data_IF_979306414709
#
_entry.id   IF_979306414709
#
_cell.length_a   1.000
_cell.length_b   1.000
_cell.length_c   1.000
_cell.angle_alpha   90.00
_cell.angle_beta   90.00
_cell.angle_gamma   90.00
#
_symmetry.space_group_name_H-M   'P 1'
#
loop_
_entity.id
_entity.type
_entity.pdbx_description
1 polymer ?
#
# COMPACT_ATOMS: atom_id res chain seq x y z
N UNK A 1 0.73 -3.43 -1.63
CA UNK A 1 -0.05 -2.46 -0.88
C UNK A 1 -0.80 -2.23 -2.46
N UNK A 2 -0.96 -2.76 -3.10
CA UNK A 2 -1.16 -2.16 -4.54
C UNK A 2 -2.47 -3.16 -5.45
N UNK A 3 -3.12 -2.55 -5.86
CA UNK A 3 -4.71 -3.06 -6.95
C UNK A 3 -5.46 -3.24 -5.62
N UNK A 4 -6.62 -2.45 -5.55
CA UNK A 4 -7.56 -2.56 -5.78
C UNK A 4 -7.71 -2.25 -7.24
N UNK A 5 -8.11 -3.50 -8.29
CA UNK A 5 -8.61 -2.87 -9.54
C UNK A 5 -9.69 -2.84 -9.41
N UNK A 6 -10.17 -1.21 -9.51
CA UNK A 6 -11.31 -0.68 -9.68
C UNK A 6 -10.94 -1.30 -11.11
N UNK A 7 -11.69 -2.38 -11.49
CA UNK A 7 -12.77 -2.63 -13.12
C UNK A 7 -12.75 -0.51 -13.01
N UNK A 8 -12.29 0.10 -13.68
CA UNK A 8 -12.63 1.38 -14.17
C UNK A 8 -13.29 1.25 -15.36
N UNK A 9 -14.94 1.32 -14.83
CA UNK A 9 -15.71 1.50 -15.68
C UNK A 9 -15.72 2.61 -16.42
N UNK A 10 -15.46 2.90 -17.45
CA UNK A 10 -15.62 3.62 -18.87
C UNK A 10 -16.87 4.36 -18.77
N UNK A 11 -16.62 5.35 -18.25
CA UNK A 11 -18.10 6.04 -17.88
C UNK A 11 -18.55 6.15 -19.24
N UNK A 12 -19.71 5.56 -19.73
CA UNK A 12 -19.97 5.85 -20.71
C UNK A 12 -21.38 7.35 -20.95
N UNK A 13 -21.42 7.96 -21.54
CA UNK A 13 -22.37 9.26 -21.38
C UNK A 13 -24.08 8.69 -21.76
N UNK A 14 -24.53 8.45 -20.30
CA UNK A 14 -25.77 7.88 -20.58
C UNK A 14 -26.57 8.85 -21.03
N UNK A 15 -26.65 9.72 -21.58
CA UNK A 15 -27.21 10.57 -22.47
C UNK A 15 -26.20 11.30 -23.38
N UNK A 16 -26.38 11.20 -24.67
CA UNK A 16 -26.18 12.35 -26.00
C UNK A 16 -26.97 13.31 -25.56
N UNK A 17 -26.68 14.22 -24.83
CA UNK A 17 -27.08 15.51 -25.18
C UNK A 17 -26.30 16.09 -26.30
N UNK A 18 -27.39 17.47 -26.87
CA UNK A 18 -26.12 17.49 -27.99
C UNK A 18 -25.71 18.62 -27.76
N UNK A 19 -24.11 18.71 -28.26
CA UNK A 19 -23.16 19.91 -28.45
C UNK A 19 -23.71 21.25 -28.24
N UNK A 20 -23.96 22.40 -27.78
CA UNK A 20 -24.28 24.16 -27.47
C UNK A 20 -24.27 24.53 -29.37
N UNK A 21 -23.40 24.15 -30.10
CA UNK A 21 -23.15 24.44 -31.52
C UNK A 21 -23.71 23.53 -32.37
N UNK A 22 -24.62 22.81 -31.69
CA UNK A 22 -25.29 22.18 -32.93
C UNK A 22 -26.37 22.43 -33.83
N UNK A 23 -26.95 23.79 -33.71
CA UNK A 23 -28.49 24.57 -33.46
C UNK A 23 -28.83 24.50 -35.11
N UNK A 24 -28.02 24.68 -36.21
CA UNK A 24 -27.55 24.37 -37.41
C UNK A 24 -26.96 23.69 -38.19
N UNK A 25 -26.63 22.02 -37.66
CA UNK A 25 -26.72 21.07 -38.86
C UNK A 25 -27.73 20.21 -39.11
N UNK A 26 -27.53 19.68 -40.31
CA UNK A 26 -28.37 18.87 -41.05
C UNK A 26 -28.33 17.61 -40.35
N UNK A 27 -29.32 17.29 -39.78
CA UNK A 27 -30.24 16.11 -39.07
C UNK A 27 -28.80 14.73 -39.68
N UNK A 28 -28.91 14.80 -40.94
CA UNK A 28 -28.03 13.49 -41.38
C UNK A 28 -26.45 13.47 -41.02
N UNK A 29 -25.85 14.69 -40.52
CA UNK A 29 -24.84 14.98 -39.76
C UNK A 29 -24.69 14.54 -38.35
N UNK A 30 -25.59 15.33 -37.86
CA UNK A 30 -26.24 14.89 -36.12
C UNK A 30 -25.70 13.45 -36.24
N UNK A 31 -26.82 12.90 -37.36
CA UNK A 31 -27.11 11.41 -36.80
C UNK A 31 -25.78 10.59 -37.21
N UNK A 32 -24.63 10.68 -38.12
CA UNK A 32 -23.88 10.02 -38.49
C UNK A 32 -22.63 10.32 -37.35
N UNK A 33 -22.56 11.42 -36.77
CA UNK A 33 -21.76 11.45 -35.41
C UNK A 33 -21.82 10.66 -34.29
N UNK A 34 -23.08 10.87 -34.29
CA UNK A 34 -23.87 10.20 -32.64
C UNK A 34 -23.56 8.35 -33.35
N UNK A 35 -23.94 7.69 -34.34
CA UNK A 35 -23.40 6.09 -34.36
C UNK A 35 -22.03 6.16 -34.80
N UNK A 36 -21.09 6.72 -35.02
CA UNK A 36 -20.01 7.01 -35.40
C UNK A 36 -19.51 6.55 -33.57
N UNK A 37 -19.93 7.91 -32.79
CA UNK A 37 -19.76 8.10 -31.74
C UNK A 37 -20.15 6.85 -30.83
N UNK A 38 -21.19 6.01 -30.69
CA UNK A 38 -21.75 4.78 -30.30
C UNK A 38 -20.75 3.64 -30.51
N UNK A 39 -20.31 3.81 -31.91
CA UNK A 39 -19.05 2.47 -32.62
C UNK A 39 -18.01 2.86 -31.68
N UNK A 40 -17.34 3.54 -31.76
CA UNK A 40 -16.05 4.00 -31.63
C UNK A 40 -16.31 3.87 -29.62
N UNK A 41 -17.05 3.47 -28.76
CA UNK A 41 -16.99 3.05 -27.49
C UNK A 41 -17.66 1.81 -27.71
N UNK A 42 -18.25 1.20 -28.19
CA UNK A 42 -18.54 -0.36 -28.32
C UNK A 42 -16.72 -1.03 -28.80
N UNK A 43 -16.10 -0.52 -29.74
CA UNK A 43 -15.46 -1.12 -29.78
C UNK A 43 -14.24 -0.99 -28.95
N UNK A 44 -14.36 0.35 -28.09
CA UNK A 44 -13.64 -0.12 -26.78
C UNK A 44 -13.94 -1.35 -26.12
N UNK A 45 -15.03 -1.30 -25.85
CA UNK A 45 -15.27 -2.25 -25.11
C UNK A 45 -15.09 -3.78 -25.31
N UNK A 46 -15.28 -3.80 -26.56
CA UNK A 46 -14.81 -5.54 -27.66
C UNK A 46 -12.97 -5.08 -27.65
N UNK A 47 -12.27 -3.81 -27.13
CA UNK A 47 -11.06 -4.27 -27.07
C UNK A 47 -10.20 -4.11 -28.49
N UNK A 48 -11.24 -3.54 -29.23
CA UNK A 48 -10.87 -3.09 -30.54
C UNK A 48 -10.11 -1.64 -30.87
N UNK A 49 -9.23 -1.72 -30.31
CA UNK A 49 -8.59 -0.11 -30.05
C UNK A 49 -8.54 0.81 -31.60
N UNK A 50 -7.94 0.00 -32.67
CA UNK A 50 -7.30 0.70 -33.66
C UNK A 50 -9.27 1.18 -34.72
N UNK A 51 -10.01 0.19 -34.44
CA UNK A 51 -11.61 0.64 -34.56
C UNK A 51 -11.72 1.58 -34.53
N UNK A 52 -11.66 1.68 -32.46
CA UNK A 52 -12.39 2.70 -32.01
C UNK A 52 -11.91 3.89 -32.50
N UNK A 53 -9.99 4.40 -32.67
CA UNK A 53 -9.47 5.44 -32.56
C UNK A 53 -10.02 5.78 -34.30
N UNK A 54 -10.25 4.78 -35.21
CA UNK A 54 -10.89 4.93 -36.56
C UNK A 54 -11.93 5.99 -36.56
N UNK A 55 -13.10 5.66 -35.45
CA UNK A 55 -14.58 6.10 -35.90
C UNK A 55 -14.52 7.31 -35.20
N UNK A 56 -13.53 7.63 -33.83
CA UNK A 56 -13.69 8.99 -33.35
C UNK A 56 -12.94 9.91 -34.26
N UNK A 57 -11.76 9.58 -34.97
CA UNK A 57 -11.48 10.56 -36.33
C UNK A 57 -11.94 10.31 -37.35
N UNK A 58 -13.00 9.68 -37.48
CA UNK A 58 -13.99 10.27 -39.12
C UNK A 58 -14.86 11.15 -38.19
N UNK A 59 -14.98 11.04 -36.69
CA UNK A 59 -15.78 12.02 -36.14
C UNK A 59 -15.27 13.56 -36.76
N UNK A 60 -14.34 13.68 -36.08
CA UNK A 60 -12.86 14.65 -36.15
C UNK A 60 -12.82 15.33 -37.87
N UNK A 61 -12.93 14.64 -38.58
CA UNK A 61 -12.91 14.73 -39.91
C UNK A 61 -14.45 15.74 -40.45
N UNK A 62 -15.04 15.55 -39.84
CA UNK A 62 -16.38 16.00 -39.81
C UNK A 62 -16.77 17.57 -38.83
N UNK A 63 -16.08 17.45 -37.86
CA UNK A 63 -16.27 18.13 -36.66
C UNK A 63 -14.69 18.14 -35.34
N UNK A 64 -13.92 19.30 -36.21
CA UNK A 64 -12.42 18.97 -35.98
C UNK A 64 -12.59 19.08 -34.06
N UNK A 65 -13.39 20.23 -33.14
CA UNK A 65 -13.29 19.79 -32.21
C UNK A 65 -14.62 19.33 -31.38
N UNK A 66 -15.23 18.64 -31.95
CA UNK A 66 -15.92 17.87 -31.47
C UNK A 66 -15.89 16.65 -29.94
N UNK A 67 -16.51 17.60 -29.00
CA UNK A 67 -16.26 16.32 -27.69
C UNK A 67 -16.41 14.92 -26.97
N UNK A 68 -17.40 14.46 -28.06
CA UNK A 68 -17.62 12.95 -28.35
C UNK A 68 -16.20 12.33 -28.49
N UNK A 69 -15.78 12.48 -29.87
CA UNK A 69 -14.65 12.16 -30.66
C UNK A 69 -13.33 12.43 -29.61
N UNK A 70 -13.31 14.11 -29.21
CA UNK A 70 -12.26 14.20 -28.74
C UNK A 70 -11.96 13.33 -26.88
N UNK A 71 -13.01 13.14 -26.45
CA UNK A 71 -12.98 12.64 -25.20
C UNK A 71 -13.17 10.98 -25.42
N UNK A 72 -13.64 10.27 -26.57
CA UNK A 72 -13.45 9.30 -26.79
C UNK A 72 -11.73 8.83 -27.07
N UNK A 73 -11.16 9.69 -28.06
CA UNK A 73 -10.24 9.15 -28.29
C UNK A 73 -9.17 9.00 -27.20
N UNK A 74 -9.36 10.33 -25.97
CA UNK A 74 -8.86 10.52 -24.31
C UNK A 74 -9.15 9.09 -23.59
N UNK A 75 -9.81 8.64 -23.75
CA UNK A 75 -10.45 7.40 -23.65
C UNK A 75 -9.33 6.24 -24.30
N UNK A 76 -9.27 5.96 -24.94
CA UNK A 76 -9.05 5.42 -26.15
C UNK A 76 -7.76 4.99 -25.31
N UNK A 77 -6.64 6.41 -25.70
CA UNK A 77 -5.54 6.69 -25.13
C UNK A 77 -4.54 6.28 -23.88
N UNK A 78 -6.11 6.27 -22.90
CA UNK A 78 -6.06 6.14 -21.29
C UNK A 78 -6.58 4.13 -21.22
N UNK A 79 -6.76 3.62 -21.93
CA UNK A 79 -6.72 2.48 -21.67
C UNK A 79 -5.57 1.70 -22.64
N UNK A 80 -4.81 2.48 -23.03
CA UNK A 80 -3.32 2.07 -23.49
C UNK A 80 -2.65 2.20 -22.75
N UNK A 81 -3.12 2.98 -21.54
CA UNK A 81 -1.98 3.14 -20.24
C UNK A 81 -1.18 4.76 -21.15
N UNK A 82 -1.64 5.46 -22.20
CA UNK A 82 -0.49 6.19 -22.51
C UNK A 82 -1.31 7.25 -21.73
N UNK A 83 -0.96 7.88 -20.69
CA UNK A 83 -1.87 9.27 -20.40
C UNK A 83 -1.36 9.90 -20.52
N UNK A 84 0.10 10.26 -21.00
CA UNK A 84 0.01 11.70 -21.64
C UNK A 84 -0.81 11.90 -22.98
N UNK A 85 -1.26 11.46 -23.60
CA UNK A 85 -1.52 11.21 -25.12
C UNK A 85 -3.14 11.53 -24.43
N UNK A 86 -3.34 10.80 -23.55
CA UNK A 86 -4.80 11.05 -23.02
C UNK A 86 -5.38 12.57 -22.74
N UNK A 87 -4.19 12.96 -21.76
CA UNK A 87 -3.85 14.39 -20.85
C UNK A 87 -4.04 15.36 -22.43
N UNK A 88 -3.75 15.04 -23.27
CA UNK A 88 -3.68 15.94 -24.75
C UNK A 88 -4.85 16.32 -25.20
N UNK A 89 -5.95 14.67 -25.55
CA UNK A 89 -7.13 14.64 -26.05
C UNK A 89 -7.97 15.49 -25.18
N UNK A 90 -7.95 15.57 -23.44
CA UNK A 90 -9.39 15.65 -23.15
C UNK A 90 -8.70 17.90 -23.01
N UNK A 91 -7.16 17.55 -22.68
CA UNK A 91 -7.19 19.50 -22.45
C UNK A 91 -7.72 20.25 -23.53
N UNK A 92 -7.66 19.52 -25.31
CA UNK A 92 -8.04 20.12 -26.25
C UNK A 92 -9.68 19.79 -25.83
N UNK A 93 -9.85 19.08 -25.35
CA UNK A 93 -11.89 19.02 -25.38
C UNK A 93 -12.24 20.31 -24.41
N UNK A 94 -11.36 20.15 -23.36
CA UNK A 94 -11.35 21.37 -22.33
C UNK A 94 -11.56 23.05 -22.63
N UNK A 95 -10.71 23.44 -23.65
CA UNK A 95 -10.50 24.33 -24.32
C UNK A 95 -11.34 24.86 -25.08
N UNK A 96 -12.41 24.09 -25.86
CA UNK A 96 -13.72 24.20 -26.06
C UNK A 96 -14.96 23.81 -25.22
N UNK A 97 -14.94 23.09 -24.55
CA UNK A 97 -16.09 22.59 -23.66
C UNK A 97 -15.46 22.88 -22.07
N UNK A 98 -15.52 24.17 -21.67
CA UNK A 98 -14.68 23.88 -20.17
C UNK A 98 -15.38 22.78 -19.40
N UNK A 99 -16.65 23.14 -19.16
CA UNK A 99 -17.45 22.07 -18.02
C UNK A 99 -18.00 20.50 -18.99
N UNK A 100 -17.15 20.23 -19.76
CA UNK A 100 -17.35 18.68 -20.08
C UNK A 100 -16.46 17.88 -18.79
N UNK A 101 -17.85 17.25 -18.35
CA UNK A 101 -17.64 16.60 -17.30
C UNK A 101 -16.35 15.38 -17.39
N UNK A 102 -17.28 14.57 -18.42
CA UNK A 102 -16.33 13.19 -18.58
C UNK A 102 -14.63 13.76 -19.05
N UNK A 103 -14.53 15.31 -19.78
CA UNK A 103 -13.31 15.29 -20.23
C UNK A 103 -12.67 15.87 -18.72
N UNK A 104 -12.90 16.28 -17.85
CA UNK A 104 -12.52 16.51 -16.64
C UNK A 104 -12.20 15.66 -15.79
N UNK A 105 -12.99 14.19 -15.74
CA UNK A 105 -12.87 12.99 -15.13
C UNK A 105 -12.03 12.45 -15.80
N UNK A 106 -11.52 12.28 -17.09
CA UNK A 106 -10.80 11.28 -17.54
C UNK A 106 -9.22 11.84 -17.29
N UNK A 107 -9.06 13.47 -17.26
CA UNK A 107 -7.95 14.08 -17.36
C UNK A 107 -7.32 13.86 -15.81
N UNK A 108 -8.65 14.04 -14.99
CA UNK A 108 -8.02 13.71 -13.54
C UNK A 108 -7.25 12.61 -13.12
N UNK A 109 -8.24 11.50 -13.65
CA UNK A 109 -7.63 9.88 -13.88
C UNK A 109 -6.61 9.82 -14.19
N UNK A 110 -5.91 10.59 -15.45
CA UNK A 110 -4.78 10.17 -15.98
C UNK A 110 -4.07 10.79 -15.19
N UNK A 111 -3.57 12.20 -14.48
CA UNK A 111 -3.20 12.44 -13.44
C UNK A 111 -2.82 11.88 -12.04
N UNK A 112 -4.00 11.15 -11.65
CA UNK A 112 -3.91 9.98 -11.00
C UNK A 112 -2.89 8.98 -11.37
N UNK A 113 -2.97 8.27 -12.33
CA UNK A 113 -2.28 7.40 -12.85
C UNK A 113 -0.70 7.77 -12.66
N UNK A 114 -0.45 8.80 -13.18
CA UNK A 114 0.43 9.25 -12.99
C UNK A 114 1.41 9.95 -11.94
N UNK A 115 0.55 9.64 -10.65
CA UNK A 115 0.90 10.31 -9.24
C UNK A 115 1.13 11.63 -8.71
N UNK A 116 0.51 12.37 -10.32
CA UNK A 116 0.72 13.53 -9.84
C UNK A 116 -1.10 13.84 -9.15
N UNK A 117 -1.60 13.90 -7.59
CA UNK A 117 -2.36 13.86 -6.92
C UNK A 117 -2.87 15.06 -7.14
N UNK A 118 -1.53 16.60 -6.89
CA UNK A 118 -2.86 18.01 -6.90
C UNK A 118 -3.34 18.08 -8.16
N UNK A 119 -2.54 17.75 -9.21
CA UNK A 119 -3.19 18.18 -10.13
C UNK A 119 -4.43 17.29 -10.75
N UNK A 120 -4.78 15.88 -10.22
CA UNK A 120 -5.71 15.56 -9.91
C UNK A 120 -6.85 16.11 -9.49
N UNK A 121 -6.44 16.76 -8.05
CA UNK A 121 -7.67 17.01 -7.32
C UNK A 121 -8.11 18.27 -7.64
N UNK A 122 -7.43 19.06 -8.32
CA UNK A 122 -7.31 20.80 -8.98
C UNK A 122 -8.30 20.24 -10.05
N UNK A 123 -8.42 19.49 -11.18
CA UNK A 123 -9.18 18.69 -11.71
C UNK A 123 -10.78 18.79 -11.31
N UNK A 124 -10.78 17.61 -10.17
CA UNK A 124 -11.87 16.83 -9.45
C UNK A 124 -12.73 18.15 -9.06
N UNK A 125 -12.23 19.07 -8.82
CA UNK A 125 -12.98 20.36 -7.67
C UNK A 125 -12.95 21.25 -9.03
N UNK A 126 -12.53 21.57 -9.97
CA UNK A 126 -13.40 21.81 -11.11
C UNK A 126 -14.50 20.69 -11.53
N UNK A 127 -14.62 19.75 -11.89
CA UNK A 127 -15.81 18.64 -12.21
C UNK A 127 -16.98 18.58 -10.44
N UNK A 128 -16.48 19.08 -9.76
CA UNK A 128 -17.37 19.25 -8.57
C UNK A 128 -18.29 21.17 -8.21
N UNK A 129 -17.42 21.81 -8.80
CA UNK A 129 -18.34 22.64 -9.40
C UNK A 129 -19.81 22.77 -10.30
N UNK A 130 -20.19 21.84 -10.85
CA UNK A 130 -20.79 21.83 -11.84
C UNK A 130 -21.64 20.58 -11.32
N UNK A 131 -21.17 19.31 -10.41
CA UNK A 131 -21.57 18.38 -9.79
C UNK A 131 -21.22 18.23 -8.09
N UNK A 132 -21.40 19.10 -7.36
CA UNK A 132 -21.39 18.74 -5.80
C UNK A 132 -21.44 17.61 -4.95
N UNK A 133 -22.39 16.83 -5.87
CA UNK A 133 -23.07 15.39 -4.78
C UNK A 133 -22.53 13.84 -5.81
N UNK A 134 -21.50 14.35 -6.79
CA UNK A 134 -21.11 13.08 -7.22
C UNK A 134 -19.82 12.35 -6.54
N UNK A 135 -20.49 11.33 -5.61
CA UNK A 135 -20.07 10.75 -4.89
C UNK A 135 -19.02 9.72 -5.44
N UNK A 136 -18.44 9.10 -6.48
CA UNK A 136 -17.71 8.55 -7.26
C UNK A 136 -15.94 9.72 -7.22
N UNK A 137 -16.78 11.56 -7.66
CA UNK A 137 -16.35 11.97 -7.54
C UNK A 137 -15.29 12.78 -6.29
N UNK A 138 -16.26 12.50 -4.79
CA UNK A 138 -15.57 12.87 -3.67
C UNK A 138 -14.81 11.71 -3.57
N UNK A 139 -15.38 10.67 -3.45
CA UNK A 139 -14.06 9.65 -3.21
C UNK A 139 -13.07 9.26 -3.43
N UNK A 140 -12.15 9.61 -4.99
CA UNK A 140 -11.48 9.94 -5.46
C UNK A 140 -10.69 11.23 -5.34
N UNK A 141 -11.14 12.51 -4.76
CA UNK A 141 -10.76 13.28 -3.94
C UNK A 141 -10.10 13.33 -2.77
N UNK A 142 -10.82 12.38 -1.88
CA UNK A 142 -10.71 12.47 -0.78
C UNK A 142 -9.57 10.86 -0.54
N UNK A 143 -9.61 9.86 -1.35
CA UNK A 143 -8.23 9.39 -1.70
C UNK A 143 -7.15 9.96 -2.41
N UNK A 144 -7.43 11.05 -3.42
CA UNK A 144 -5.68 11.92 -3.53
C UNK A 144 -5.01 12.61 -2.15
N UNK A 145 -6.31 13.13 -1.78
CA UNK A 145 -5.94 13.87 -0.38
C UNK A 145 -5.09 12.89 0.74
N UNK A 146 -5.45 11.52 0.57
CA UNK A 146 -4.74 10.43 1.46
C UNK A 146 -3.35 10.57 1.16
N UNK A 147 -3.58 10.08 0.07
CA UNK A 147 -1.73 9.74 -0.83
C UNK A 147 -0.71 10.59 -0.78
N UNK A 148 -1.63 12.52 -0.66
CA UNK A 148 -0.50 13.35 -0.43
C UNK A 148 -0.65 14.07 1.21
N UNK A 149 -1.12 12.81 1.95
CA UNK A 149 -1.17 12.61 3.56
C UNK A 149 -1.52 13.81 3.87
N UNK A 150 -2.76 14.62 3.32
CA UNK A 150 -3.87 15.69 3.90
C UNK A 150 -4.60 15.36 4.89
N UNK A 151 -4.94 14.14 6.04
CA UNK A 151 -5.40 13.60 6.83
C UNK A 151 -7.24 14.26 7.01
N UNK A 152 -7.07 15.68 6.89
CA UNK A 152 -7.90 16.43 7.33
C UNK A 152 -8.99 16.64 5.87
N UNK A 153 -8.54 16.59 4.88
CA UNK A 153 -9.32 16.71 3.80
C UNK A 153 -9.48 15.50 3.54
N UNK A 154 -9.07 14.93 3.83
CA UNK A 154 -9.77 13.50 3.21
C UNK A 154 -10.72 12.82 4.50
N UNK A 155 -10.27 12.60 5.07
CA UNK A 155 -11.64 12.71 6.56
C UNK A 155 -12.68 13.38 5.79
N UNK A 156 -12.82 14.98 5.93
CA UNK A 156 -13.49 15.51 6.03
C UNK A 156 -14.40 15.04 4.41
N UNK A 157 -13.68 14.64 3.54
CA UNK A 157 -14.50 14.11 2.44
C UNK A 157 -15.30 12.83 2.24
N UNK A 158 -14.82 12.04 2.86
CA UNK A 158 -15.75 10.57 3.34
C UNK A 158 -16.79 10.62 3.63
N UNK A 159 -16.41 11.71 5.39
CA UNK A 159 -17.49 11.80 6.20
C UNK A 159 -18.58 12.25 5.34
N UNK A 160 -18.38 13.13 4.24
CA UNK A 160 -19.25 14.16 3.10
C UNK A 160 -20.36 12.53 2.20
N UNK A 161 -19.65 11.92 2.26
CA UNK A 161 -19.97 10.66 0.88
C UNK A 161 -20.78 9.63 2.38
N UNK A 162 -20.40 9.84 3.43
CA UNK A 162 -21.47 8.50 4.38
C UNK A 162 -22.48 9.35 5.02
N UNK A 163 -22.63 11.00 5.27
CA UNK A 163 -23.46 11.46 5.47
C UNK A 163 -24.48 11.28 4.49
N UNK A 164 -24.22 11.44 2.76
CA UNK A 164 -25.19 11.18 1.81
C UNK A 164 -25.60 9.90 1.67
N UNK A 165 -24.57 9.08 2.19
CA UNK A 165 -24.78 7.17 1.79
C UNK A 165 -24.18 6.62 2.96
N UNK A 166 -24.66 6.23 4.21
CA UNK A 166 -24.17 5.82 5.34
C UNK A 166 -23.36 4.48 5.22
N UNK A 167 -23.79 3.99 4.07
CA UNK A 167 -23.38 2.29 3.87
C UNK A 167 -22.18 2.64 2.91
N UNK A 168 -22.04 3.84 2.52
CA UNK A 168 -21.20 3.75 1.30
C UNK A 168 -19.92 3.00 0.85
N UNK A 169 -19.61 1.67 0.74
CA UNK A 169 -18.69 0.92 0.37
C UNK A 169 -17.21 1.38 0.20
N UNK A 170 -17.26 2.13 -0.94
CA UNK A 170 -15.80 2.98 -1.13
C UNK A 170 -15.61 4.43 0.10
N UNK A 171 -16.33 4.87 0.42
CA UNK A 171 -16.25 5.64 1.35
C UNK A 171 -15.17 4.61 2.65
N UNK A 172 -16.36 3.80 3.32
CA UNK A 172 -16.13 2.70 4.54
C UNK A 172 -14.83 2.45 4.34
N UNK A 173 -13.83 1.78 2.94
CA UNK A 173 -13.01 1.54 2.62
C UNK A 173 -11.86 2.46 2.48
N UNK A 174 -12.23 3.64 2.38
CA UNK A 174 -11.01 4.86 2.01
C UNK A 174 -10.79 5.31 3.38
N UNK A 175 -11.70 5.46 4.95
CA UNK A 175 -12.19 5.14 5.63
C UNK A 175 -11.21 4.53 7.02
N UNK A 176 -10.98 3.61 6.19
CA UNK A 176 -10.43 2.05 6.68
C UNK A 176 -8.89 2.38 6.65
N UNK A 177 -9.13 2.33 5.18
CA UNK A 177 -7.29 2.91 5.04
C UNK A 177 -6.99 4.40 5.74
N UNK A 178 -7.13 5.00 5.45
CA UNK A 178 -7.21 6.46 5.92
C UNK A 178 -6.32 6.03 7.62
N UNK A 179 -7.54 5.88 8.05
CA UNK A 179 -6.70 5.74 10.03
C UNK A 179 -5.71 4.81 9.64
N UNK A 180 -6.06 3.49 9.28
CA UNK A 180 -4.55 2.36 9.39
C UNK A 180 -3.78 3.16 8.86
N UNK A 181 -3.35 3.79 7.81
CA UNK A 181 -2.21 4.72 7.15
C UNK A 181 -1.64 6.17 8.17
N UNK A 182 -2.40 6.49 9.01
CA UNK A 182 -2.33 7.24 10.08
C UNK A 182 -1.99 7.01 11.32
N UNK A 183 -2.03 5.09 11.19
CA UNK A 183 -2.00 4.31 12.87
C UNK A 183 -3.49 4.92 13.78
N UNK A 184 -4.27 4.91 13.59
CA UNK A 184 -5.53 4.95 13.85
C UNK A 184 -6.18 3.82 13.79
N UNK A 185 -5.65 2.59 14.57
CA UNK A 185 -5.78 1.17 14.27
C UNK A 185 -7.55 1.32 14.78
N UNK A 186 -8.01 1.83 15.77
CA UNK A 186 -8.83 1.28 16.51
C UNK A 186 -10.17 1.78 15.87
N UNK A 187 -9.78 3.01 15.28
CA UNK A 187 -10.92 3.55 14.08
C UNK A 187 -11.20 3.01 12.58
N UNK A 188 -10.09 2.60 12.40
CA UNK A 188 -9.49 1.53 11.00
C UNK A 188 -10.25 0.64 10.70
N UNK A 189 -10.34 -0.30 12.22
CA UNK A 189 -11.19 -1.36 12.43
C UNK A 189 -12.50 -1.27 12.76
N UNK A 190 -13.00 -0.22 13.13
CA UNK A 190 -14.82 0.26 13.01
C UNK A 190 -14.92 -0.02 12.10
N UNK A 191 -14.41 0.73 10.58
CA UNK A 191 -15.09 1.02 9.16
C UNK A 191 -15.01 -0.27 8.43
N UNK A 192 -13.61 -1.19 8.79
CA UNK A 192 -13.60 -2.45 8.03
C UNK A 192 -14.81 -3.60 8.62
N UNK A 193 -15.27 -3.45 10.05
CA UNK A 193 -16.04 -4.29 10.66
C UNK A 193 -17.56 -4.07 10.12
N UNK A 194 -17.66 -2.87 9.73
CA UNK A 194 -18.07 -2.14 9.22
C UNK A 194 -19.12 -3.13 7.66
N UNK A 195 -17.90 -3.22 7.13
CA UNK A 195 -17.96 -3.80 5.55
C UNK A 195 -18.15 -4.80 6.08
N UNK A 196 -17.52 -6.08 6.94
CA UNK A 196 -17.93 -6.88 7.05
C UNK A 196 -18.58 -7.88 7.45
N UNK A 197 -19.71 -6.39 8.24
CA UNK A 197 -21.20 -7.17 8.75
C UNK A 197 -22.09 -6.54 7.71
N UNK A 198 -21.88 -5.65 6.52
CA UNK A 198 -22.65 -5.38 5.51
C UNK A 198 -22.74 -6.78 4.06
N UNK A 199 -21.67 -7.67 4.49
CA UNK A 199 -21.22 -8.28 3.89
C UNK A 199 -21.86 -10.02 4.19
N UNK A 200 -22.24 -10.80 3.78
CA UNK A 200 -22.28 -11.77 4.36
C UNK A 200 -20.66 -12.77 4.22
N UNK A 201 -20.60 -13.23 4.94
CA UNK A 201 -19.48 -14.22 5.32
C UNK A 201 -18.94 -14.67 4.48
N UNK A 202 -19.56 -15.09 3.49
CA UNK A 202 -18.86 -15.70 2.18
C UNK A 202 -18.57 -14.70 0.92
N UNK A 203 -19.20 -13.66 1.00
CA UNK A 203 -19.17 -13.26 -0.28
C UNK A 203 -18.00 -11.66 -0.17
N UNK A 204 -17.99 -11.21 1.56
CA UNK A 204 -16.66 -10.40 1.57
C UNK A 204 -15.65 -11.27 1.29
N UNK A 205 -14.96 -9.73 1.03
CA UNK A 205 -13.46 -9.27 0.05
C UNK A 205 -12.53 -9.99 1.42
N UNK A 206 -11.43 -10.70 0.46
CA UNK A 206 -10.42 -11.29 1.49
C UNK A 206 -9.32 -10.26 2.02
N UNK A 207 -9.27 -9.16 0.80
CA UNK A 207 -8.71 -7.82 1.48
C UNK A 207 -9.37 -7.37 3.11
N UNK A 208 -10.45 -7.35 3.04
CA UNK A 208 -11.47 -6.93 4.05
C UNK A 208 -11.19 -7.76 5.30
N UNK A 209 -10.86 -8.95 5.50
CA UNK A 209 -10.27 -10.22 6.11
C UNK A 209 -8.95 -9.67 6.90
N UNK A 210 -8.29 -9.84 5.84
CA UNK A 210 -6.51 -9.21 6.23
C UNK A 210 -6.66 -7.95 6.66
N UNK A 211 -7.66 -7.18 6.56
CA UNK A 211 -7.31 -5.38 6.81
C UNK A 211 -7.80 -5.45 7.89
N UNK A 212 -9.03 -6.11 8.83
CA UNK A 212 -9.41 -6.28 9.87
C UNK A 212 -8.45 -7.26 10.95
N UNK A 213 -7.87 -8.38 10.31
CA UNK A 213 -6.56 -9.00 10.89
C UNK A 213 -5.45 -8.31 11.41
N UNK A 214 -5.15 -7.20 10.36
CA UNK A 214 -4.08 -6.55 10.23
C UNK A 214 -4.15 -5.15 11.75
N UNK A 215 -5.60 -5.04 11.86
CA UNK A 215 -5.42 -3.65 12.87
C UNK A 215 -5.90 -4.34 13.96
N UNK A 216 -6.27 -5.68 14.54
CA UNK A 216 -6.12 -6.79 15.70
C UNK A 216 -3.98 -6.68 15.97
N UNK A 217 -3.99 -7.00 14.93
CA UNK A 217 -2.12 -7.21 15.32
C UNK A 217 -1.60 -6.27 15.45
N UNK A 218 -2.11 -4.81 14.65
CA UNK A 218 -1.40 -3.61 15.51
C UNK A 218 -1.52 -3.03 16.60
N UNK A 219 -3.47 -3.91 17.05
CA UNK A 219 -3.41 -2.98 18.44
C UNK A 219 -2.76 -4.36 19.65
N UNK A 220 -2.00 -5.11 19.00
CA UNK A 220 -2.25 -6.72 19.86
C UNK A 220 -2.98 -7.73 20.64
N UNK A 221 -3.86 -6.91 19.68
CA UNK A 221 -5.37 -8.45 20.14
C UNK A 221 -5.06 -9.05 19.29
N UNK A 222 -4.39 -10.01 19.26
CA UNK A 222 -3.54 -11.02 18.62
C UNK A 222 -4.43 -12.00 18.00
N UNK A 223 -4.93 -12.84 18.99
CA UNK A 223 -5.80 -14.09 19.41
C UNK A 223 -7.34 -13.70 18.18
N UNK A 224 -7.87 -12.26 18.55
CA UNK A 224 -8.86 -11.99 17.05
C UNK A 224 -8.61 -11.65 15.77
N UNK A 225 -7.24 -11.44 15.90
CA UNK A 225 -6.46 -10.81 14.13
C UNK A 225 -6.39 -12.34 13.99
N UNK A 226 -5.87 -13.89 14.50
CA UNK A 226 -5.48 -15.01 13.67
C UNK A 226 -7.31 -15.17 12.81
N UNK A 227 -8.32 -15.14 13.48
CA UNK A 227 -9.83 -15.67 13.39
C UNK A 227 -9.84 -15.28 11.97
N UNK A 228 -9.77 -13.59 11.63
CA UNK A 228 -9.80 -12.91 10.06
C UNK A 228 -8.56 -13.65 8.76
N UNK A 229 -7.37 -13.80 9.71
CA UNK A 229 -6.60 -14.31 8.72
C UNK A 229 -7.07 -16.04 8.44
N UNK A 230 -7.29 -17.16 9.11
CA UNK A 230 -7.44 -18.18 9.21
C UNK A 230 -8.63 -18.02 8.24
N UNK A 231 -9.97 -17.30 8.02
CA UNK A 231 -11.38 -17.10 6.92
C UNK A 231 -10.58 -16.71 5.69
N UNK A 232 -9.41 -15.79 5.99
CA UNK A 232 -9.30 -15.50 4.70
C UNK A 232 -7.86 -16.92 4.03
N UNK A 233 -7.26 -17.74 4.58
CA UNK A 233 -6.90 -18.73 3.96
C UNK A 233 -7.72 -19.63 3.85
N UNK A 234 -8.84 -19.84 4.70
CA UNK A 234 -10.18 -21.15 3.92
C UNK A 234 -10.46 -20.41 2.24
N UNK A 235 -10.28 -19.36 1.84
CA UNK A 235 -10.89 -19.20 0.34
C UNK A 235 -9.24 -19.13 -0.20
N UNK A 236 -8.50 -18.48 0.22
CA UNK A 236 -7.14 -18.41 -0.54
C UNK A 236 -5.89 -19.19 0.13
N UNK A 237 -5.50 -20.13 0.29
CA UNK A 237 -4.91 -21.00 1.20
C UNK A 237 -3.04 -20.53 0.74
N UNK A 238 -3.12 -20.07 0.07
CA UNK A 238 -1.79 -19.32 -0.53
C UNK A 238 -1.70 -18.03 -0.27
N UNK A 239 -2.70 -16.59 0.29
CA UNK A 239 -2.84 -15.47 0.32
C UNK A 239 -1.45 -15.23 1.12
N UNK A 240 -0.40 -14.25 0.58
CA UNK A 240 0.62 -14.27 1.37
C UNK A 240 0.58 -13.09 2.50
N UNK A 241 -0.84 -12.21 2.70
CA UNK A 241 -0.99 -11.34 3.97
C UNK A 241 -1.63 -12.21 4.99
N UNK A 242 -2.21 -12.98 4.58
CA UNK A 242 -3.14 -13.88 5.72
C UNK A 242 -1.63 -14.61 6.14
N UNK A 243 -1.04 -15.52 5.91
CA UNK A 243 -0.19 -15.99 5.82
C UNK A 243 0.93 -15.22 7.02
N UNK A 244 1.00 -14.63 5.95
CA UNK A 244 2.24 -13.26 7.05
C UNK A 244 1.33 -12.94 8.31
N UNK A 245 0.06 -12.21 8.36
CA UNK A 245 -0.78 -11.93 9.24
C UNK A 245 -0.41 -12.59 10.45
N UNK A 246 -0.82 -14.00 10.29
CA UNK A 246 -0.96 -15.25 11.17
C UNK A 246 0.27 -15.48 11.73
N UNK A 247 1.61 -15.72 11.29
CA UNK A 247 2.97 -16.11 11.49
C UNK A 247 3.04 -14.77 12.48
N UNK A 248 2.69 -13.92 12.10
CA UNK A 248 3.24 -12.36 13.21
C UNK A 248 2.15 -12.25 14.08
N UNK A 249 1.26 -12.73 14.08
CA UNK A 249 0.26 -12.95 15.81
C UNK A 249 0.77 -13.80 16.40
N UNK A 250 0.71 -15.34 15.76
CA UNK A 250 1.44 -16.26 16.65
C UNK A 250 2.23 -15.97 17.10
N UNK A 251 3.73 -15.16 16.29
CA UNK A 251 5.23 -14.74 17.28
C UNK A 251 5.06 -13.52 18.47
N UNK A 252 3.57 -12.87 17.94
CA UNK A 252 3.54 -11.62 19.06
C UNK A 252 2.75 -12.33 20.41
N UNK A 253 2.20 -13.69 20.26
CA UNK A 253 1.97 -14.74 21.21
C UNK A 253 2.60 -15.38 21.87
N UNK A 254 3.79 -15.42 21.54
CA UNK A 254 5.08 -16.42 21.92
C UNK A 254 4.69 -17.64 21.32
N UNK A 255 3.84 -17.82 20.36
CA UNK A 255 4.06 -19.06 19.51
C UNK A 255 4.63 -19.22 18.87
N UNK A 256 6.20 -19.53 18.93
CA UNK A 256 7.42 -19.57 18.11
C UNK A 256 6.98 -20.56 16.82
N UNK A 257 6.36 -21.67 17.14
CA UNK A 257 6.32 -23.08 15.98
C UNK A 257 4.95 -22.69 15.28
N UNK A 258 4.00 -22.00 16.29
CA UNK A 258 3.43 -22.03 14.87
C UNK A 258 3.43 -20.84 13.94
N UNK A 259 4.42 -20.08 13.98
CA UNK A 259 4.96 -18.66 13.71
C UNK A 259 5.52 -19.28 12.46
N UNK A 260 6.58 -20.36 12.76
CA UNK A 260 7.28 -20.64 11.78
C UNK A 260 6.91 -21.98 10.93
N UNK A 261 5.84 -22.29 11.53
CA UNK A 261 4.99 -23.22 10.36
C UNK A 261 4.07 -21.99 9.20
N UNK A 262 3.85 -20.97 9.62
CA UNK A 262 3.38 -20.26 8.71
C UNK A 262 4.55 -18.93 7.39
N UNK A 263 5.47 -18.89 8.63
CA UNK A 263 6.91 -18.77 7.70
C UNK A 263 7.07 -19.70 6.44
N UNK A 264 7.12 -21.20 7.05
CA UNK A 264 7.57 -21.73 6.07
C UNK A 264 6.39 -22.19 4.64
N UNK A 265 5.18 -22.11 5.04
CA UNK A 265 3.93 -21.81 3.91
C UNK A 265 4.84 -20.82 2.97
N UNK A 266 5.18 -19.64 3.59
CA UNK A 266 5.52 -18.93 2.84
C UNK A 266 6.44 -19.14 1.82
N UNK A 267 7.63 -19.42 2.06
CA UNK A 267 9.01 -20.03 1.79
C UNK A 267 8.87 -21.17 0.89
N UNK A 268 7.88 -21.90 1.27
CA UNK A 268 7.32 -23.28 0.16
C UNK A 268 6.89 -22.55 -1.44
N UNK A 269 6.14 -21.58 -1.09
CA UNK A 269 5.70 -20.34 -2.57
C UNK A 269 7.12 -19.48 -2.86
N UNK A 270 7.33 -18.80 -2.22
CA UNK A 270 8.38 -17.88 -2.59
C UNK A 270 10.11 -18.27 -1.52
N UNK A 271 10.56 -19.52 -2.17
CA UNK A 271 12.31 -19.66 -1.01
C UNK A 271 13.14 -18.64 -0.91
N UNK A 272 13.41 -17.33 -1.98
CA UNK A 272 14.19 -16.77 -2.04
C UNK A 272 13.56 -15.63 -1.06
N UNK A 273 12.11 -15.51 -0.28
CA UNK A 273 11.46 -14.40 0.62
C UNK A 273 13.01 -14.44 1.63
N UNK A 274 14.67 -13.04 1.15
CA UNK A 274 14.93 -12.81 2.29
C UNK A 274 14.26 -12.20 3.55
N UNK A 275 13.37 -11.51 3.52
CA UNK A 275 12.50 -11.03 4.84
C UNK A 275 11.78 -12.53 6.00
N UNK A 276 11.49 -13.28 5.03
CA UNK A 276 10.82 -14.31 5.48
C UNK A 276 11.81 -15.30 6.22
N UNK A 277 12.65 -15.71 5.51
CA UNK A 277 13.83 -16.50 5.91
C UNK A 277 14.72 -15.88 7.03
N UNK A 278 14.74 -14.67 7.12
CA UNK A 278 15.09 -13.78 8.51
C UNK A 278 14.25 -14.09 9.50
N UNK A 279 13.10 -14.13 9.54
CA UNK A 279 11.69 -14.01 10.47
C UNK A 279 11.81 -15.14 10.95
N UNK A 280 11.88 -16.49 10.14
CA UNK A 280 12.19 -18.02 10.34
C UNK A 280 12.81 -18.29 11.05
N UNK A 281 13.98 -17.96 10.87
CA UNK A 281 15.79 -17.57 11.67
C UNK A 281 15.42 -17.37 13.13
N UNK A 282 14.77 -16.05 13.18
CA UNK A 282 14.00 -15.55 14.34
C UNK A 282 13.68 -16.07 15.12
N UNK A 283 12.75 -16.51 14.71
CA UNK A 283 11.74 -17.62 15.35
C UNK A 283 12.13 -18.98 15.97
N UNK A 284 13.06 -19.60 15.56
CA UNK A 284 13.90 -20.00 15.50
C UNK A 284 15.02 -20.31 17.02
N UNK A 285 15.68 -19.27 16.67
CA UNK A 285 16.92 -18.72 17.61
C UNK A 285 15.93 -18.64 19.08
N UNK A 286 14.87 -17.69 19.21
CA UNK A 286 13.98 -17.37 20.09
C UNK A 286 13.80 -18.69 20.72
N UNK A 287 13.45 -20.41 20.17
CA UNK A 287 12.97 -21.29 20.98
C UNK A 287 14.30 -22.02 21.15
N UNK A 288 15.70 -21.55 21.16
CA UNK A 288 17.15 -22.15 20.96
C UNK A 288 17.63 -23.00 20.06
N UNK A 289 16.18 -23.57 19.04
CA UNK A 289 16.88 -24.23 18.13
C UNK A 289 18.29 -23.36 16.95
N UNK A 290 19.31 -23.16 17.53
CA UNK A 290 20.39 -22.53 16.68
C UNK A 290 20.65 -22.89 15.71
N UNK A 291 20.48 -24.06 15.52
CA UNK A 291 21.05 -25.26 14.05
C UNK A 291 20.37 -24.60 12.48
N UNK A 292 19.10 -24.94 13.24
CA UNK A 292 17.30 -24.17 12.32
C UNK A 292 17.87 -22.87 11.67
N UNK A 293 17.62 -22.11 13.00
CA UNK A 293 18.32 -20.31 12.75
C UNK A 293 19.67 -19.91 11.91
N UNK A 294 20.54 -20.98 12.47
CA UNK A 294 21.92 -20.74 11.61
C UNK A 294 21.44 -20.96 9.87
N UNK A 295 20.87 -22.10 9.55
CA UNK A 295 20.50 -22.53 8.41
C UNK A 295 19.65 -21.40 7.63
N UNK A 296 18.57 -21.04 8.29
CA UNK A 296 17.76 -19.70 7.72
C UNK A 296 18.06 -18.29 7.32
N UNK A 297 19.11 -18.25 8.56
CA UNK A 297 19.90 -17.01 8.35
C UNK A 297 21.16 -16.45 7.26
N UNK A 298 21.39 -17.93 6.80
CA UNK A 298 22.47 -17.88 6.04
C UNK A 298 22.20 -18.07 4.63
N UNK A 299 20.74 -18.96 4.44
CA UNK A 299 20.24 -19.00 3.00
C UNK A 299 19.91 -17.37 2.93
N UNK A 300 18.83 -16.57 3.79
CA UNK A 300 18.94 -15.01 3.68
C UNK A 300 20.23 -14.52 3.10
N UNK A 301 21.53 -14.42 3.69
CA UNK A 301 23.06 -13.71 3.40
C UNK A 301 23.31 -14.48 2.03
N UNK A 302 23.25 -15.73 1.54
CA UNK A 302 23.43 -16.18 0.08
C UNK A 302 22.62 -15.36 -0.51
N UNK A 303 21.36 -14.85 -0.67
CA UNK A 303 20.15 -14.02 -1.81
C UNK A 303 21.49 -12.25 -1.40
N UNK A 304 21.09 -11.91 -0.13
CA UNK A 304 21.97 -10.40 -0.67
C UNK A 304 21.92 -10.24 1.09
N UNK A 305 23.40 -9.31 1.84
CA UNK A 305 22.87 -8.94 3.11
C UNK A 305 22.11 -8.40 3.67
N UNK A 306 22.05 -9.17 4.85
CA UNK A 306 20.81 -8.73 5.32
C UNK A 306 21.17 -8.78 7.22
N UNK A 307 21.39 -7.15 7.40
CA UNK A 307 21.80 -6.85 9.03
C UNK A 307 21.40 -7.52 9.78
N UNK A 308 19.93 -8.01 10.12
CA UNK A 308 18.95 -8.72 10.79
C UNK A 308 19.42 -10.01 11.01
N UNK A 309 19.67 -10.66 9.79
CA UNK A 309 20.13 -12.24 9.31
C UNK A 309 21.68 -12.03 10.21
N UNK A 310 22.45 -10.99 9.97
CA UNK A 310 23.79 -11.58 10.57
C UNK A 310 23.76 -10.95 11.91
N UNK A 311 22.82 -9.94 12.12
CA UNK A 311 22.81 -9.63 14.14
C UNK A 311 22.40 -11.37 14.49
N UNK A 312 21.03 -11.79 14.08
CA UNK A 312 20.78 -13.09 14.43
C UNK A 312 22.02 -14.31 14.29
N UNK A 313 23.04 -14.19 13.80
CA UNK A 313 24.32 -15.66 13.97
C UNK A 313 25.13 -14.50 14.90
N UNK A 314 25.12 -13.46 15.15
CA UNK A 314 26.07 -12.69 16.47
C UNK A 314 25.49 -12.85 17.77
N UNK A 315 23.99 -13.21 17.62
CA UNK A 315 23.12 -13.26 18.79
C UNK A 315 23.37 -15.11 19.61
N UNK A 316 23.68 -15.55 18.45
CA UNK A 316 23.58 -17.76 18.43
C UNK A 316 25.06 -17.78 18.97
N UNK A 317 25.79 -17.02 18.22
CA UNK A 317 27.00 -17.19 18.93
C UNK A 317 27.45 -16.76 20.50
N UNK A 318 26.66 -15.71 20.94
CA UNK A 318 26.50 -14.99 22.36
C UNK A 318 25.51 -16.24 22.95
N UNK A 319 24.61 -16.26 22.62
CA UNK A 319 23.87 -18.05 23.35
C UNK A 319 24.46 -19.25 23.02
N UNK A 320 25.36 -19.65 22.65
CA UNK A 320 26.50 -21.07 23.07
C UNK A 320 27.08 -20.38 23.10
N UNK A 321 27.20 -19.01 24.16
CA UNK A 321 28.61 -19.03 25.15
C UNK A 321 29.76 -18.59 24.35
N UNK A 322 29.84 -18.37 23.05
CA UNK A 322 30.73 -18.04 21.89
C UNK A 322 31.06 -16.57 21.99
N UNK A 323 31.75 -15.73 22.93
CA UNK A 323 31.27 -14.91 23.25
C UNK A 323 32.44 -13.85 22.60
N UNK A 324 33.73 -14.49 22.36
CA UNK A 324 34.69 -14.26 21.50
C UNK A 324 34.58 -13.85 19.78
N UNK A 325 33.98 -14.97 19.39
CA UNK A 325 33.15 -14.74 17.91
C UNK A 325 32.16 -13.64 17.79
N UNK A 326 31.04 -13.60 18.82
CA UNK A 326 30.17 -12.79 18.42
C UNK A 326 30.32 -11.34 18.91
N UNK A 327 31.25 -11.23 20.12
CA UNK A 327 32.55 -9.65 19.97
C UNK A 327 32.36 -9.47 18.59
N UNK A 328 33.63 -10.29 17.93
CA UNK A 328 33.74 -9.66 16.93
C UNK A 328 32.95 -9.68 15.30
N UNK A 329 31.74 -10.89 15.20
CA UNK A 329 30.62 -10.30 14.50
C UNK A 329 30.49 -8.43 14.64
N UNK A 330 29.74 -8.62 16.19
CA UNK A 330 29.26 -6.95 16.86
C UNK A 330 30.01 -6.09 16.13
N UNK A 331 31.22 -6.34 16.33
CA UNK A 331 32.43 -5.21 16.26
C UNK A 331 32.26 -4.78 14.24
N UNK A 332 32.44 -5.85 13.55
CA UNK A 332 32.36 -5.61 12.15
C UNK A 332 30.76 -5.46 11.56
N UNK A 333 29.47 -5.50 12.66
CA UNK A 333 27.90 -4.86 12.14
C UNK A 333 27.89 -3.64 12.86
N UNK A 334 29.29 -2.97 13.60
CA UNK A 334 29.15 -1.24 14.07
C UNK A 334 29.90 -0.86 12.91
N UNK A 335 30.45 -1.16 12.11
CA UNK A 335 31.75 -0.62 11.03
C UNK A 335 30.47 -0.02 10.50
N UNK A 336 29.51 -1.17 9.69
CA UNK A 336 28.50 -0.97 8.80
C UNK A 336 27.65 -0.17 9.52
N UNK A 337 27.15 0.51 10.27
CA UNK A 337 25.58 0.80 10.96
C UNK A 337 26.47 1.17 12.31
N UNK A 338 27.22 2.68 12.40
CA UNK A 338 27.59 3.16 13.91
C UNK A 338 26.76 3.38 14.25
N UNK A 339 25.87 3.81 13.97
CA UNK A 339 24.45 4.73 15.31
C UNK A 339 23.42 3.49 15.73
N UNK A 340 23.97 2.51 15.09
CA UNK A 340 22.85 1.27 16.21
C UNK A 340 23.40 1.01 17.38
N UNK A 341 23.33 1.50 18.59
CA UNK A 341 23.11 1.61 19.68
C UNK A 341 22.82 0.10 20.43
N UNK A 342 22.00 -0.61 19.77
CA UNK A 342 21.65 -1.95 20.06
C UNK A 342 22.85 -2.92 19.81
N UNK A 343 23.78 -2.62 18.79
CA UNK A 343 25.01 -3.48 18.65
C UNK A 343 26.33 -2.80 19.45
N UNK A 344 25.74 -1.65 20.27
CA UNK A 344 26.96 -1.84 21.11
C UNK A 344 26.44 -2.48 22.98
N UNK A 345 25.43 -2.38 22.61
CA UNK A 345 24.59 -2.75 23.64
C UNK A 345 25.21 -4.55 23.98
N UNK A 346 24.87 -5.38 22.84
CA UNK A 346 24.89 -6.82 22.97
C UNK A 346 26.55 -6.84 22.55
N UNK A 347 27.38 -5.57 22.04
CA UNK A 347 28.86 -6.27 22.14
C UNK A 347 29.75 -5.83 23.32
N UNK A 348 28.77 -4.94 24.48
CA UNK A 348 29.44 -4.46 25.50
C UNK A 348 28.65 -5.77 26.77
N UNK A 349 27.77 -6.38 26.59
CA UNK A 349 27.36 -7.70 27.34
C UNK A 349 27.93 -8.74 26.75
N UNK A 350 28.83 -8.63 25.86
CA UNK A 350 30.23 -10.16 24.88
C UNK A 350 31.11 -9.68 26.14
N UNK A 351 31.67 -8.42 26.21
CA UNK A 351 32.85 -8.16 26.73
C UNK A 351 32.72 -8.45 28.16
N UNK A 352 31.70 -8.41 28.94
CA UNK A 352 31.32 -8.63 30.51
C UNK A 352 31.38 -9.97 30.55
N UNK A 353 30.74 -10.92 29.89
CA UNK A 353 30.82 -12.27 29.44
C UNK A 353 32.20 -12.45 29.28
N UNK A 354 32.91 -11.58 29.28
CA UNK A 354 34.63 -12.20 28.98
C UNK A 354 35.24 -11.71 29.86
N UNK A 355 34.82 -10.86 30.83
CA UNK A 355 34.93 -10.23 31.68
C UNK A 355 36.05 -8.92 31.65
N UNK A 356 35.67 -8.51 30.61
CA UNK A 356 36.46 -6.98 30.05
C UNK A 356 35.50 -5.87 30.59
N UNK A 357 34.88 -5.63 31.49
CA UNK A 357 33.97 -5.14 31.93
C UNK A 357 34.90 -3.66 31.79
N UNK A 358 35.93 -2.72 31.82
CA UNK A 358 36.16 -1.92 31.49
C UNK A 358 36.47 -1.97 30.08
N UNK A 359 36.15 -2.18 29.13
CA UNK A 359 35.70 -2.60 27.60
C UNK A 359 34.39 -2.27 28.02
N UNK A 360 33.69 -2.67 28.09
CA UNK A 360 32.52 -2.55 27.93
C UNK A 360 31.77 -0.95 28.32
N UNK A 361 32.49 -0.67 29.92
CA UNK A 361 32.03 0.99 29.78
C UNK A 361 32.54 1.86 28.73
N UNK A 362 33.91 1.42 28.36
CA UNK A 362 34.85 2.68 27.55
C UNK A 362 33.94 2.60 25.68
N UNK A 363 33.60 1.59 25.85
CA UNK A 363 32.48 1.38 24.19
C UNK A 363 31.34 2.14 24.63
N UNK A 364 30.71 2.16 25.44
CA UNK A 364 28.95 2.51 25.94
C UNK A 364 29.76 4.12 26.42
N UNK A 365 30.16 4.16 26.44
CA UNK A 365 31.04 6.01 26.73
C UNK A 365 31.00 6.78 25.64
N UNK A 366 31.74 5.84 24.81
CA UNK A 366 32.36 6.23 23.21
C UNK A 366 31.07 6.60 22.58
N UNK A 367 30.37 5.28 22.42
CA UNK A 367 29.10 5.85 21.68
C UNK A 367 27.87 6.90 22.02
N UNK A 368 28.19 7.20 23.82
CA UNK A 368 27.55 8.26 24.27
C UNK A 368 28.09 9.48 23.71
N UNK A 369 29.13 9.54 23.11
CA UNK A 369 29.05 11.43 22.74
C UNK A 369 28.90 11.39 21.14
N UNK A 370 28.64 10.26 20.68
CA UNK A 370 27.99 10.83 19.34
C UNK A 370 26.52 10.82 19.41
N UNK A 371 25.80 10.08 20.44
CA UNK A 371 24.29 9.86 20.62
C UNK A 371 24.14 10.04 22.14
N UNK A 372 24.02 11.03 22.77
CA UNK A 372 23.82 11.31 24.34
C UNK A 372 22.22 10.97 24.40
N UNK A 373 21.40 10.80 23.40
CA UNK A 373 19.69 10.94 23.84
C UNK A 373 19.67 9.17 23.90
N UNK A 374 20.68 8.19 23.35
CA UNK A 374 20.33 6.90 23.21
C UNK A 374 20.01 6.40 25.14
N UNK A 375 18.67 5.89 25.34
CA UNK A 375 18.19 5.56 26.52
C UNK A 375 18.74 3.85 27.04
N UNK A 376 18.82 3.05 25.69
CA UNK A 376 19.25 2.20 26.34
C UNK A 376 20.47 1.75 26.43
N UNK A 377 21.06 2.51 25.91
CA UNK A 377 22.88 2.71 25.85
C UNK A 377 23.43 3.54 26.87
N UNK A 378 22.49 3.85 27.52
CA UNK A 378 22.67 4.86 28.79
C UNK A 378 22.39 4.10 30.17
N UNK A 379 21.20 3.47 29.61
CA UNK A 379 21.02 2.78 30.73
C UNK A 379 21.59 1.72 31.39
N UNK A 380 22.16 0.93 30.35
CA UNK A 380 23.26 0.13 30.81
C UNK A 380 24.51 0.37 30.84
N UNK A 381 25.19 1.36 30.22
CA UNK A 381 26.15 2.30 30.88
C UNK A 381 25.71 2.31 32.97
N UNK A 382 25.04 2.95 32.78
CA UNK A 382 24.73 3.55 34.45
C UNK A 382 24.69 2.46 35.18
N UNK A 383 24.22 1.25 34.80
CA UNK A 383 24.05 -0.17 35.52
C UNK A 383 25.91 -0.57 35.61
N UNK A 384 26.37 -0.82 35.12
CA UNK A 384 27.86 -1.07 34.80
C UNK A 384 28.64 -0.34 35.72
N UNK A 385 28.43 1.06 35.59
CA UNK A 385 29.15 2.09 36.46
C UNK A 385 28.95 2.03 38.11
N UNK A 386 27.07 1.83 38.37
CA UNK A 386 26.89 1.79 39.81
C UNK A 386 27.18 0.28 40.75
N UNK A 387 27.25 -0.45 39.49
CA UNK A 387 28.19 -1.76 40.28
C UNK A 387 29.70 -2.14 40.53
N UNK A 388 29.92 -0.69 40.67
CA UNK A 388 31.37 -0.65 40.89
C UNK A 388 31.36 -0.91 42.44
#
# INVERSE_FOLDING_TARGET
>A
MEKFNQTEDILMPESFAPSPLTENKPDEITNKISDLSKKGYQLIKENDIAGAKQAFNEILQIEENNNYALVGLGDTERKLNHFNDAINYYKKCLEYYPANNYALFGLADCYKALNQFAKAIDIWQQYLVHDDKNITVITRVADAYRKIHDFRKSKDLYLKVLEMEKDNAYALIGRGHLNYDFKEYKEALYYWTRIYELNSKETVDIRVLTAIGNCHRKLKTFEEGTKYFEMALEREPANFYALFGLADCYRGMNQQFKSVFYWNKILEIDPKNKVILTRAGDAYRTTGNYAEAKNYYNKALEIDFDIYAAIGLALICKGEGNNEEAAKRFENLIKNDPRNGRLYVDLAECYIAMNRKQDAIKLLSDYMKMDSRNSAVRNTLDKLQRNQ
#
